data_IF_409054246989
#
_entry.id   IF_409054246989
#
_cell.length_a   1.000
_cell.length_b   1.000
_cell.length_c   1.000
_cell.angle_alpha   90.00
_cell.angle_beta   90.00
_cell.angle_gamma   90.00
#
_symmetry.space_group_name_H-M   'P 1'
#
loop_
_entity.id
_entity.type
_entity.pdbx_description
1 polymer ?
#
# COMPACT_ATOMS: atom_id res chain seq x y z
N UNK A 1 -17.73 10.73 13.66
CA UNK A 1 -17.05 11.16 12.74
C UNK A 1 -16.70 10.00 11.46
N UNK A 2 -16.74 9.68 10.71
CA UNK A 2 -17.06 8.79 9.39
C UNK A 2 -15.28 8.65 9.09
N UNK A 3 -14.81 8.11 9.16
CA UNK A 3 -13.19 7.80 8.56
C UNK A 3 -14.20 6.50 7.86
N UNK A 4 -13.25 6.60 6.85
CA UNK A 4 -13.31 5.95 5.40
C UNK A 4 -14.65 6.24 4.23
N UNK A 5 -14.17 7.37 3.34
CA UNK A 5 -15.20 7.29 2.38
C UNK A 5 -15.54 6.22 1.71
N UNK A 6 -16.39 5.58 1.51
CA UNK A 6 -16.58 4.25 0.76
C UNK A 6 -15.70 4.56 -0.81
N UNK A 7 -14.34 3.55 -0.65
CA UNK A 7 -13.51 2.87 -1.91
C UNK A 7 -14.27 2.27 -2.47
N UNK A 8 -15.43 3.04 -3.36
CA UNK A 8 -16.04 2.07 -4.65
C UNK A 8 -14.91 1.50 -5.56
N UNK A 9 -15.23 0.51 -5.33
CA UNK A 9 -14.29 -0.71 -6.38
C UNK A 9 -14.31 0.06 -8.14
N UNK A 10 -13.79 0.63 -8.25
CA UNK A 10 -13.36 1.03 -9.06
C UNK A 10 -12.24 -0.03 -9.92
N UNK A 11 -12.41 -0.12 -10.94
CA UNK A 11 -11.42 -1.33 -11.10
C UNK A 11 -10.15 -0.85 -11.69
N UNK A 12 -9.18 -1.93 -11.18
CA UNK A 12 -8.04 -1.61 -10.52
C UNK A 12 -6.64 -1.29 -11.28
N UNK A 13 -7.44 -0.74 -12.87
CA UNK A 13 -6.58 -0.20 -13.85
C UNK A 13 -7.04 0.77 -14.09
N UNK A 14 -6.53 1.94 -13.47
CA UNK A 14 -5.91 3.09 -14.75
C UNK A 14 -5.45 4.33 -13.64
N UNK A 15 -4.13 4.47 -14.16
CA UNK A 15 -2.97 5.31 -13.93
C UNK A 15 -3.80 6.57 -13.94
N UNK A 16 -3.92 7.17 -12.20
CA UNK A 16 -4.78 8.15 -12.43
C UNK A 16 -3.95 9.35 -13.38
N UNK A 17 -4.84 10.09 -14.09
CA UNK A 17 -3.60 11.17 -15.08
C UNK A 17 -3.05 12.09 -14.62
N UNK A 18 -2.24 12.43 -14.65
CA UNK A 18 -1.31 13.64 -13.73
C UNK A 18 -1.87 15.05 -13.65
N UNK A 19 -3.11 14.97 -14.49
CA UNK A 19 -3.70 16.22 -14.75
C UNK A 19 -4.77 16.50 -13.10
N UNK A 20 -5.29 15.57 -12.75
CA UNK A 20 -6.17 15.04 -11.65
C UNK A 20 -5.04 14.81 -10.50
N UNK A 21 -4.44 14.70 -10.48
CA UNK A 21 -2.96 14.85 -9.36
C UNK A 21 -2.84 16.26 -8.41
N UNK A 22 -3.25 16.53 -6.94
CA UNK A 22 -3.23 17.74 -6.91
C UNK A 22 -2.00 17.85 -6.02
N UNK A 23 -0.85 18.78 -6.07
CA UNK A 23 0.45 18.41 -5.30
C UNK A 23 -0.25 19.04 -3.83
N UNK A 24 0.09 18.45 -2.91
CA UNK A 24 -0.68 18.61 -1.57
C UNK A 24 0.73 18.82 -0.52
N UNK A 25 2.15 18.59 -1.20
CA UNK A 25 3.58 17.98 -0.30
C UNK A 25 4.90 18.48 -1.11
N UNK A 26 5.91 18.78 -0.90
CA UNK A 26 7.23 18.82 -1.31
C UNK A 26 8.32 18.42 -0.26
N UNK A 27 9.31 18.05 -0.48
CA UNK A 27 10.41 17.68 0.39
C UNK A 27 11.81 17.65 -0.26
N UNK A 28 12.96 17.61 -0.01
CA UNK A 28 13.80 16.85 -0.73
C UNK A 28 14.65 15.86 0.43
N UNK A 29 15.16 14.94 0.06
CA UNK A 29 16.32 14.09 1.00
C UNK A 29 17.60 13.87 0.36
N UNK A 30 18.65 13.41 0.90
CA UNK A 30 19.52 13.43 0.51
C UNK A 30 20.50 14.52 0.32
N UNK A 31 20.41 15.18 1.11
CA UNK A 31 20.68 17.08 -0.16
C UNK A 31 20.49 17.73 -0.81
N UNK A 32 19.19 16.91 -0.92
CA UNK A 32 18.65 17.46 -2.45
C UNK A 32 18.84 16.75 -3.88
N UNK A 33 19.77 15.99 -3.27
CA UNK A 33 19.19 14.75 -4.91
C UNK A 33 18.36 14.28 -4.98
N UNK A 34 17.32 14.00 -3.52
CA UNK A 34 16.24 13.24 -4.40
C UNK A 34 14.93 14.20 -4.12
N UNK A 35 14.17 14.77 -4.50
CA UNK A 35 13.25 15.30 -4.76
C UNK A 35 11.60 14.19 -4.64
N UNK A 36 11.12 14.90 -3.14
CA UNK A 36 9.46 14.09 -3.07
C UNK A 36 8.70 14.88 -3.40
N UNK A 37 7.89 14.40 -4.08
CA UNK A 37 5.85 15.12 -4.32
C UNK A 37 5.11 14.19 -3.83
N UNK A 38 4.33 14.91 -2.85
CA UNK A 38 3.12 13.86 -2.59
C UNK A 38 2.05 14.88 -3.58
N UNK A 39 0.92 14.55 -3.83
CA UNK A 39 -0.20 14.21 -4.62
C UNK A 39 -1.27 13.77 -3.92
N UNK A 40 -2.39 14.03 -4.01
CA UNK A 40 -4.00 13.49 -3.65
C UNK A 40 -4.91 13.74 -5.13
N UNK A 41 -5.17 12.60 -5.55
CA UNK A 41 -5.86 12.00 -6.53
C UNK A 41 -7.31 12.69 -6.74
N UNK A 42 -7.79 14.11 -6.99
CA UNK A 42 -9.21 14.52 -6.94
C UNK A 42 -10.35 14.03 -7.78
N UNK A 43 -10.05 13.15 -8.27
CA UNK A 43 -11.31 11.76 -8.99
C UNK A 43 -11.14 10.60 -7.90
N UNK A 44 -10.17 10.36 -7.45
CA UNK A 44 -10.39 8.97 -6.87
C UNK A 44 -10.41 8.91 -5.28
N UNK A 45 -9.34 9.89 -4.25
CA UNK A 45 -9.41 10.21 -3.78
C UNK A 45 -8.08 9.99 -2.49
N UNK A 46 -7.05 8.91 -3.54
CA UNK A 46 -6.07 8.10 -3.01
C UNK A 46 -4.44 9.19 -3.57
N UNK A 47 -3.66 8.84 -2.20
CA UNK A 47 -2.58 9.15 -2.50
C UNK A 47 -1.19 8.78 -3.23
N UNK A 48 -0.51 9.91 -3.84
CA UNK A 48 0.53 9.49 -4.56
C UNK A 48 1.87 9.73 -4.26
N UNK A 49 3.24 8.85 -4.23
CA UNK A 49 4.18 9.75 -3.99
C UNK A 49 5.33 9.66 -5.17
N UNK A 50 5.91 11.17 -5.89
CA UNK A 50 6.28 10.74 -6.86
C UNK A 50 7.77 10.88 -6.52
N UNK A 51 8.74 10.19 -6.91
CA UNK A 51 10.00 10.61 -6.91
C UNK A 51 11.16 10.50 -7.81
N UNK A 52 11.87 11.97 -7.64
CA UNK A 52 12.46 12.69 -8.72
C UNK A 52 13.89 12.12 -8.47
N UNK A 53 15.04 11.62 -9.80
CA UNK A 53 16.47 11.46 -9.42
C UNK A 53 17.06 11.76 -10.26
N UNK A 54 17.67 12.78 -11.05
CA UNK A 54 18.53 12.86 -11.77
C UNK A 54 17.87 12.55 -13.16
N UNK A 55 16.60 13.15 -12.88
CA UNK A 55 16.17 13.59 -14.11
C UNK A 55 14.66 12.26 -14.85
N UNK A 56 15.01 11.28 -14.15
CA UNK A 56 13.89 10.29 -14.20
C UNK A 56 13.20 10.69 -12.73
N UNK A 57 11.38 10.43 -12.84
CA UNK A 57 10.28 10.15 -12.32
C UNK A 57 10.25 8.95 -12.04
N UNK A 58 9.54 8.23 -11.04
CA UNK A 58 8.18 7.25 -9.86
C UNK A 58 7.69 7.63 -9.75
N UNK A 59 6.68 7.39 -10.00
CA UNK A 59 5.36 7.58 -8.91
C UNK A 59 4.92 6.45 -8.41
N UNK A 60 4.65 6.18 -6.81
CA UNK A 60 4.05 5.53 -6.26
C UNK A 60 2.68 5.25 -5.55
N UNK A 61 1.86 4.54 -5.81
CA UNK A 61 0.93 4.17 -4.81
C UNK A 61 1.58 3.73 -3.36
N UNK A 62 0.75 4.41 -2.42
CA UNK A 62 1.00 3.93 -0.72
C UNK A 62 1.21 2.39 -0.80
N UNK A 63 2.33 1.76 -0.11
CA UNK A 63 2.34 0.66 0.06
C UNK A 63 3.68 0.06 -1.38
N UNK A 64 3.87 0.69 -2.23
CA UNK A 64 4.67 0.66 -3.29
C UNK A 64 5.89 1.32 -3.18
N UNK A 65 7.03 0.60 -3.67
CA UNK A 65 8.61 0.89 -3.40
C UNK A 65 9.21 1.48 -5.04
N UNK A 66 9.89 2.10 -4.90
CA UNK A 66 10.32 2.75 -6.66
C UNK A 66 10.59 1.96 -6.93
N UNK A 67 11.79 0.74 -6.52
CA UNK A 67 12.50 -0.01 -7.79
C UNK A 67 11.46 -0.84 -7.30
N UNK A 68 11.50 -1.65 -8.68
CA UNK A 68 10.36 -2.94 -8.94
C UNK A 68 11.38 -3.88 -8.79
N UNK A 69 10.95 -5.38 -7.95
CA UNK A 69 11.62 -6.25 -7.85
C UNK A 69 12.45 -7.32 -9.21
N UNK A 70 11.84 -6.77 -10.13
CA UNK A 70 12.93 -7.19 -11.18
C UNK A 70 13.68 -6.15 -11.74
N UNK A 71 13.78 -4.84 -10.84
CA UNK A 71 14.91 -4.21 -11.32
C UNK A 71 16.14 -4.73 -10.10
N UNK A 72 16.04 -4.81 -8.92
CA UNK A 72 16.42 -5.65 -8.27
C UNK A 72 17.46 -6.81 -8.27
N UNK A 73 16.98 -7.75 -8.91
CA UNK A 73 17.76 -8.94 -9.80
C UNK A 73 19.16 -8.20 -10.81
N UNK A 74 18.72 -7.31 -11.29
CA UNK A 74 19.88 -6.82 -12.32
C UNK A 74 21.02 -6.09 -11.50
N UNK A 75 20.91 -5.63 -10.71
CA UNK A 75 22.31 -4.75 -9.88
C UNK A 75 22.12 -3.69 -10.53
N UNK A 76 21.51 -3.15 -11.46
CA UNK A 76 21.74 -1.68 -12.47
C UNK A 76 21.02 -0.54 -12.18
N UNK A 77 19.89 -0.55 -11.54
CA UNK A 77 19.81 0.94 -11.32
C UNK A 77 19.99 1.59 -10.12
N UNK A 78 20.34 2.52 -10.79
CA UNK A 78 20.93 4.32 -9.78
C UNK A 78 20.23 4.69 -9.01
N UNK A 79 18.96 4.45 -9.41
CA UNK A 79 17.54 5.11 -8.95
C UNK A 79 17.75 4.63 -7.51
N UNK A 80 17.31 5.66 -6.47
CA UNK A 80 17.26 5.49 -4.35
C UNK A 80 16.19 4.48 -4.14
N UNK A 81 16.20 3.11 -3.50
CA UNK A 81 15.18 2.67 -3.13
C UNK A 81 14.34 3.42 -1.94
N UNK A 82 13.19 4.14 -2.19
CA UNK A 82 12.14 4.84 -1.79
C UNK A 82 10.78 4.23 -1.36
N UNK A 83 10.10 4.20 -0.28
CA UNK A 83 8.62 3.73 -0.05
C UNK A 83 7.76 4.76 -0.11
N UNK A 84 6.65 4.28 -0.46
CA UNK A 84 5.53 4.90 0.05
C UNK A 84 4.58 4.34 1.66
N UNK A 85 5.20 4.86 2.90
CA UNK A 85 4.81 3.77 3.50
C UNK A 85 3.24 4.30 4.06
N UNK A 86 2.61 3.64 4.86
CA UNK A 86 1.14 3.77 5.36
C UNK A 86 1.30 4.99 6.35
N UNK A 87 2.43 4.72 7.36
CA UNK A 87 2.40 5.81 8.21
C UNK A 87 2.40 7.36 7.75
N UNK A 88 3.10 7.69 6.41
CA UNK A 88 3.84 8.68 5.84
C UNK A 88 1.98 8.95 5.05
N UNK A 89 1.50 7.87 4.36
CA UNK A 89 0.34 7.97 3.79
C UNK A 89 -0.87 8.76 4.76
N UNK A 90 -0.87 8.00 6.16
CA UNK A 90 -1.63 8.63 7.35
C UNK A 90 -1.55 10.13 7.48
N UNK A 91 -0.25 10.75 7.65
CA UNK A 91 0.02 11.96 7.81
C UNK A 91 -0.72 12.69 6.73
N UNK A 92 -0.77 12.45 5.72
CA UNK A 92 -1.06 13.59 4.88
C UNK A 92 -2.82 13.51 4.22
N UNK A 93 -3.68 12.31 4.86
CA UNK A 93 -4.67 11.68 4.41
C UNK A 93 -5.19 10.54 5.60
N UNK A 94 -5.51 10.83 6.84
CA UNK A 94 -6.00 10.13 7.58
C UNK A 94 -7.43 9.74 7.47
N UNK A 95 -7.93 9.92 6.33
CA UNK A 95 -9.26 9.83 6.06
C UNK A 95 -9.46 8.82 5.26
N UNK A 96 -8.19 7.77 4.50
CA UNK A 96 -8.28 6.88 4.25
C UNK A 96 -8.32 5.79 4.99
N UNK A 97 -8.02 5.68 6.10
CA UNK A 97 -8.20 4.46 7.17
C UNK A 97 -8.75 4.13 7.96
N UNK A 98 -9.52 3.04 8.53
CA UNK A 98 -10.16 2.42 9.49
C UNK A 98 -9.63 2.38 10.91
N UNK A 99 -8.32 1.98 10.81
CA UNK A 99 -7.29 1.86 11.41
C UNK A 99 -5.98 2.61 11.28
N UNK A 100 -5.65 2.82 12.95
CA UNK A 100 -4.42 3.58 12.89
C UNK A 100 -3.18 3.03 12.59
N UNK A 101 -2.11 3.05 11.65
CA UNK A 101 -0.53 2.82 11.76
C UNK A 101 -0.20 1.51 12.58
N UNK A 102 -0.61 1.63 13.64
CA UNK A 102 0.13 1.15 14.82
C UNK A 102 -0.91 -0.69 14.43
N UNK A 103 -1.96 -0.17 14.46
CA UNK A 103 -2.73 -1.58 14.83
C UNK A 103 -2.80 -2.40 13.42
N UNK A 104 -2.77 -1.27 12.11
CA UNK A 104 -2.27 -2.25 10.52
C UNK A 104 -0.84 -2.51 10.41
N UNK A 105 -0.06 -2.15 11.50
CA UNK A 105 1.94 -2.51 10.86
C UNK A 105 1.82 -4.17 10.87
N UNK A 106 1.25 -4.69 10.94
CA UNK A 106 1.41 -6.26 10.78
C UNK A 106 1.28 -6.82 9.49
N UNK A 107 0.33 -6.04 8.73
CA UNK A 107 -0.07 -6.30 7.50
C UNK A 107 0.59 -5.46 6.65
N UNK A 108 1.41 -5.39 5.13
CA UNK A 108 1.50 -4.14 4.26
C UNK A 108 0.49 -3.74 3.69
N UNK A 109 0.41 -2.62 2.96
CA UNK A 109 -1.05 -2.30 2.74
C UNK A 109 -2.12 -2.37 3.41
N UNK A 110 -2.35 -2.86 4.36
CA UNK A 110 -3.99 -2.73 4.92
C UNK A 110 -3.97 -1.09 5.84
N UNK A 111 -5.17 -0.53 5.45
CA UNK A 111 -5.83 0.60 6.22
C UNK A 111 -6.75 0.79 6.89
N UNK A 112 -7.18 -1.01 7.07
CA UNK A 112 -8.47 -1.35 8.23
C UNK A 112 -7.67 -1.78 9.23
N UNK A 113 -8.22 -1.61 10.14
CA UNK A 113 -7.93 -2.06 11.72
C UNK A 113 -8.38 -3.48 11.73
N UNK A 114 -7.08 -4.87 12.28
CA UNK A 114 -7.20 -5.78 11.65
C UNK A 114 -8.80 -6.43 12.90
N UNK A 115 -8.78 -5.33 14.08
CA UNK A 115 -10.08 -5.87 14.99
C UNK A 115 -11.61 -5.21 14.63
N UNK A 116 -11.47 -4.98 12.97
CA UNK A 116 -12.95 -4.20 12.47
C UNK A 116 -13.34 -5.15 10.98
N UNK A 117 -12.17 -5.96 10.48
CA UNK A 117 -12.44 -7.45 9.68
C UNK A 117 -13.16 -8.34 10.19
N UNK A 118 -14.30 -8.71 9.65
CA UNK A 118 -14.84 -9.99 9.60
C UNK A 118 -14.67 -10.66 8.11
N UNK A 119 -13.90 -12.19 8.90
CA UNK A 119 -13.59 -13.29 7.83
C UNK A 119 -14.79 -13.59 6.68
N UNK A 120 -14.61 -13.37 5.43
CA UNK A 120 -15.70 -13.50 4.87
C UNK A 120 -16.08 -15.00 4.30
N UNK A 121 -14.46 -15.23 3.53
CA UNK A 121 -14.06 -16.57 2.82
C UNK A 121 -12.68 -16.91 3.51
N UNK A 122 -12.29 -17.99 3.76
CA UNK A 122 -10.99 -18.92 3.21
C UNK A 122 -10.40 -19.31 1.69
N UNK A 123 -9.58 -18.86 1.02
CA UNK A 123 -9.39 -18.99 0.15
C UNK A 123 -8.53 -20.58 -0.09
N UNK A 124 -7.62 -20.44 0.77
CA UNK A 124 -6.82 -21.52 1.06
C UNK A 124 -5.69 -21.49 2.59
N UNK A 125 -5.31 -23.00 2.75
CA UNK A 125 -4.62 -22.62 4.19
C UNK A 125 -3.97 -24.35 4.03
N UNK A 126 -2.69 -23.78 4.08
CA UNK A 126 -1.63 -25.11 3.82
C UNK A 126 -0.41 -24.77 5.46
N UNK A 127 -0.33 -26.00 6.19
CA UNK A 127 0.75 -26.14 6.92
C UNK A 127 1.60 -27.53 6.82
N UNK A 128 2.72 -27.30 6.11
CA UNK A 128 3.60 -28.31 5.89
C UNK A 128 5.07 -27.98 6.53
N UNK A 129 4.66 -28.01 8.10
CA UNK A 129 5.92 -27.97 8.98
C UNK A 129 6.91 -26.86 8.76
N UNK A 130 7.67 -26.80 7.92
CA UNK A 130 9.03 -26.17 7.17
C UNK A 130 8.09 -24.75 6.30
N UNK A 131 6.62 -24.74 6.37
CA UNK A 131 6.02 -23.55 5.73
C UNK A 131 4.88 -23.44 5.83
N UNK A 132 4.46 -22.65 6.03
CA UNK A 132 3.21 -22.12 6.57
C UNK A 132 2.39 -21.01 5.41
N UNK A 133 0.99 -21.31 4.97
CA UNK A 133 0.40 -20.64 3.67
C UNK A 133 -0.83 -20.33 3.96
N UNK A 134 -1.54 -19.12 4.27
CA UNK A 134 -2.55 -18.74 4.54
C UNK A 134 -3.97 -17.80 3.61
N UNK A 135 -4.47 -17.73 3.03
CA UNK A 135 -5.03 -16.51 2.16
C UNK A 135 -6.62 -16.65 2.36
N UNK A 136 -6.79 -15.44 2.93
CA UNK A 136 -8.71 -15.41 3.42
C UNK A 136 -8.96 -14.03 3.03
N UNK A 137 -10.30 -13.66 2.28
CA UNK A 137 -11.56 -12.78 2.26
C UNK A 137 -11.70 -12.03 3.69
N UNK A 138 -11.40 -10.95 3.98
CA UNK A 138 -12.19 -10.15 4.88
C UNK A 138 -13.13 -9.12 4.83
N UNK A 139 -14.01 -8.43 5.29
CA UNK A 139 -15.02 -7.19 4.88
C UNK A 139 -14.58 -6.48 6.30
N UNK A 140 -14.10 -5.15 6.01
CA UNK A 140 -14.15 -4.26 7.38
C UNK A 140 -15.33 -3.80 7.65
N UNK A 141 -15.46 -3.75 8.52
CA UNK A 141 -17.36 -3.76 9.32
C UNK A 141 -17.57 -1.80 9.52
N UNK A 142 -16.45 -1.55 9.07
CA UNK A 142 -16.89 -0.30 9.12
C UNK A 142 -16.71 0.91 7.79
N UNK A 143 -15.54 0.59 6.46
CA UNK A 143 -16.13 1.20 5.81
C UNK A 143 -16.84 0.12 4.43
N UNK A 144 -17.10 -1.31 4.75
CA UNK A 144 -17.39 -2.22 3.58
C UNK A 144 -16.13 -2.87 2.88
N UNK A 145 -14.97 -2.56 3.02
CA UNK A 145 -14.15 -2.38 2.14
C UNK A 145 -13.92 -3.87 1.81
N UNK A 146 -13.28 -5.22 1.05
CA UNK A 146 -13.14 -6.18 0.95
C UNK A 146 -12.16 -6.35 1.05
N UNK A 147 -10.90 -7.13 1.62
CA UNK A 147 -9.55 -7.61 1.88
C UNK A 147 -9.15 -8.55 1.77
N UNK A 148 -8.36 -9.13 1.32
CA UNK A 148 -7.23 -10.26 0.98
C UNK A 148 -5.96 -10.36 1.06
N UNK A 149 -6.20 -11.11 2.45
CA UNK A 149 -4.96 -10.99 3.63
C UNK A 149 -4.38 -12.29 3.35
N UNK A 150 -3.01 -11.82 3.41
CA UNK A 150 -1.76 -13.32 2.75
C UNK A 150 -0.92 -13.54 4.63
N UNK A 151 -0.57 -14.40 4.64
CA UNK A 151 -0.25 -15.34 5.27
C UNK A 151 1.31 -16.11 5.53
N UNK A 152 2.12 -15.52 5.07
CA UNK A 152 3.48 -16.91 4.29
C UNK A 152 4.77 -16.54 5.50
N UNK A 153 4.43 -18.11 5.84
CA UNK A 153 5.78 -18.71 6.53
C UNK A 153 6.57 -19.35 5.90
N UNK A 154 8.21 -19.25 5.80
CA UNK A 154 9.18 -20.37 5.08
C UNK A 154 10.02 -19.80 6.77
N UNK A 155 10.98 -21.33 6.61
CA UNK A 155 12.02 -21.40 7.35
C UNK A 155 13.16 -20.72 7.34
N UNK A 156 13.50 -19.83 5.96
CA UNK A 156 14.46 -19.12 6.04
C UNK A 156 14.15 -17.32 5.96
N UNK A 157 12.69 -17.31 5.64
CA UNK A 157 12.80 -15.75 5.44
C UNK A 157 11.85 -15.48 6.65
N UNK A 158 11.13 -16.03 7.36
CA UNK A 158 10.18 -15.56 8.74
C UNK A 158 8.68 -15.74 8.11
N UNK A 159 8.05 -15.14 8.89
CA UNK A 159 7.01 -14.20 8.41
C UNK A 159 6.86 -13.46 7.47
N UNK A 160 5.53 -13.53 6.41
CA UNK A 160 5.54 -12.12 5.62
C UNK A 160 3.81 -11.87 5.49
N UNK A 161 3.56 -10.79 5.57
CA UNK A 161 2.25 -10.51 6.05
C UNK A 161 1.66 -9.56 4.93
N UNK A 162 0.87 -9.78 3.79
CA UNK A 162 0.40 -8.64 3.16
C UNK A 162 -1.09 -8.39 3.37
N UNK A 163 -1.86 -7.34 2.34
CA UNK A 163 -2.79 -6.92 2.61
C UNK A 163 -3.31 -6.63 1.13
N UNK A 164 -4.52 -6.88 -0.02
CA UNK A 164 -5.02 -6.14 -1.28
C UNK A 164 -6.03 -6.25 -1.11
N UNK A 165 -6.79 -4.86 -1.60
CA UNK A 165 -7.71 -4.70 -1.46
C UNK A 165 -8.72 -6.01 -2.74
N UNK A 166 -9.70 -6.31 -2.45
CA UNK A 166 -10.30 -7.58 -2.91
C UNK A 166 -11.47 -6.93 -4.19
N UNK A 167 -11.88 -6.95 -5.44
CA UNK A 167 -13.24 -7.15 -6.04
C UNK A 167 -13.22 -8.13 -6.47
N UNK A 168 -14.95 -8.52 -6.12
CA UNK A 168 -15.53 -10.07 -6.57
C UNK A 168 -15.78 -9.56 -7.90
#
# INVERSE_FOLDING_TARGET
MSYCEKVKSLDFESECEEKDLHLIDNYSIREGSVDILIYKCTKCKRLWKCVSFKGEKRFLKMGEMSIKKEEYVRFATKFPIIYFENEEAYHYDNSLFCGNPTETKKYKNLTCSPKTLNLVKRICFEDVGATYFKEEIYRCGKCGTLWKLKEIYDSHHGFSFSAEIYSE
#
